data_IF_153120866865
#
_entry.id   IF_153120866865
#
_cell.length_a   1.000
_cell.length_b   1.000
_cell.length_c   1.000
_cell.angle_alpha   90.00
_cell.angle_beta   90.00
_cell.angle_gamma   90.00
#
_symmetry.space_group_name_H-M   'P 1'
#
loop_
_entity.id
_entity.type
_entity.pdbx_description
1 polymer ?
#
# COMPACT_ATOMS: atom_id res chain seq x y z
N UNK A 1 -17.85 -25.32 -49.40
CA UNK A 1 -18.61 -24.97 -47.76
C UNK A 1 -18.53 -25.67 -47.00
N UNK A 2 -18.08 -27.46 -47.51
CA UNK A 2 -17.78 -28.64 -46.22
C UNK A 2 -16.26 -28.03 -45.23
N UNK A 3 -15.35 -27.87 -46.14
CA UNK A 3 -13.54 -26.99 -45.48
C UNK A 3 -14.29 -25.83 -44.11
N UNK A 4 -15.58 -25.67 -44.90
CA UNK A 4 -15.19 -23.49 -43.90
C UNK A 4 -15.93 -24.69 -42.62
N UNK A 5 -16.66 -25.35 -42.55
CA UNK A 5 -17.19 -25.92 -41.39
C UNK A 5 -16.37 -26.75 -40.78
N UNK A 6 -15.54 -27.95 -41.01
CA UNK A 6 -14.68 -28.69 -40.52
C UNK A 6 -13.43 -27.79 -40.23
N UNK A 7 -13.19 -26.27 -40.36
CA UNK A 7 -12.42 -25.42 -40.15
C UNK A 7 -12.94 -24.65 -38.86
N UNK A 8 -13.70 -24.17 -38.55
CA UNK A 8 -14.85 -23.69 -37.48
C UNK A 8 -15.37 -24.70 -36.15
N UNK A 9 -15.32 -26.01 -36.62
CA UNK A 9 -15.18 -27.44 -35.87
C UNK A 9 -14.04 -27.55 -34.94
N UNK A 10 -12.70 -27.40 -36.00
CA UNK A 10 -11.27 -27.45 -35.03
C UNK A 10 -11.27 -26.10 -34.66
N UNK A 11 -11.16 -25.02 -34.96
CA UNK A 11 -11.01 -23.83 -34.00
C UNK A 11 -11.90 -24.20 -32.54
N UNK A 12 -12.81 -24.02 -32.87
CA UNK A 12 -14.28 -23.91 -31.36
C UNK A 12 -13.16 -25.45 -30.62
N UNK A 13 -12.58 -26.23 -31.24
CA UNK A 13 -12.00 -27.29 -29.89
C UNK A 13 -11.07 -26.79 -29.69
N UNK A 14 -10.11 -26.07 -30.23
CA UNK A 14 -8.72 -25.72 -30.12
C UNK A 14 -9.15 -24.59 -28.97
N UNK A 15 -10.00 -23.36 -29.26
CA UNK A 15 -10.18 -22.76 -28.22
C UNK A 15 -10.65 -23.54 -26.95
N UNK A 16 -11.55 -24.43 -26.90
CA UNK A 16 -12.44 -24.89 -25.69
C UNK A 16 -11.02 -25.70 -25.14
N UNK A 17 -10.15 -26.27 -25.79
CA UNK A 17 -8.31 -26.96 -25.08
C UNK A 17 -7.45 -26.46 -24.76
N UNK A 18 -7.62 -24.69 -25.01
CA UNK A 18 -6.95 -23.82 -24.57
C UNK A 18 -7.33 -23.01 -23.47
N UNK A 19 -8.83 -22.88 -23.54
CA UNK A 19 -9.19 -22.06 -22.43
C UNK A 19 -9.33 -23.18 -21.37
N UNK A 20 -9.60 -24.47 -21.59
CA UNK A 20 -10.09 -25.69 -20.04
C UNK A 20 -8.19 -25.95 -19.54
N UNK A 21 -7.12 -26.12 -19.84
CA UNK A 21 -6.03 -26.35 -19.80
C UNK A 21 -5.12 -24.90 -19.29
N UNK A 22 -5.66 -23.39 -19.96
CA UNK A 22 -5.28 -22.14 -19.05
C UNK A 22 -5.81 -21.86 -17.98
N UNK A 23 -7.20 -22.54 -17.86
CA UNK A 23 -7.46 -22.30 -16.06
C UNK A 23 -7.19 -23.43 -15.08
N UNK A 24 -7.12 -25.32 -15.18
CA UNK A 24 -6.91 -25.75 -14.51
C UNK A 24 -5.71 -26.42 -14.32
N UNK A 25 -4.30 -25.66 -14.74
CA UNK A 25 -2.88 -26.08 -14.67
C UNK A 25 -2.38 -24.66 -14.15
N UNK A 26 -2.82 -23.85 -14.27
CA UNK A 26 -2.33 -22.71 -13.73
C UNK A 26 -3.86 -21.32 -13.48
N UNK A 27 -4.33 -21.73 -12.33
CA UNK A 27 -5.22 -20.64 -11.88
C UNK A 27 -4.04 -19.85 -11.35
N UNK A 28 -4.29 -18.47 -12.36
CA UNK A 28 -3.50 -16.90 -12.06
C UNK A 28 -4.90 -17.14 -10.54
N UNK A 29 -4.17 -18.01 -9.54
CA UNK A 29 -4.08 -16.84 -8.55
C UNK A 29 -3.58 -15.27 -8.78
N UNK A 30 -4.01 -15.01 -9.55
CA UNK A 30 -4.35 -13.41 -8.70
C UNK A 30 -4.56 -14.07 -7.25
N UNK A 31 -3.44 -14.85 -6.63
CA UNK A 31 -3.99 -14.93 -4.94
C UNK A 31 -4.00 -13.74 -4.25
N UNK A 32 -5.56 -13.60 -3.98
CA UNK A 32 -5.46 -13.04 -2.54
C UNK A 32 -4.33 -13.25 -1.95
N UNK A 33 -3.21 -11.99 -2.38
CA UNK A 33 -2.29 -11.98 -1.52
C UNK A 33 -3.57 -11.37 -0.35
N UNK A 34 -3.63 -11.95 0.47
CA UNK A 34 -3.76 -11.20 2.00
C UNK A 34 -3.47 -10.49 2.03
N UNK A 35 -4.19 -9.14 2.17
CA UNK A 35 -3.25 -7.67 2.98
C UNK A 35 -2.59 -7.68 4.58
N UNK A 36 -2.75 -9.17 4.96
CA UNK A 36 -1.63 -9.55 5.80
C UNK A 36 -0.63 -10.14 5.85
N UNK A 37 -0.33 -10.71 4.01
CA UNK A 37 1.02 -10.92 3.66
C UNK A 37 1.78 -9.90 2.74
N UNK A 38 1.20 -8.71 2.91
CA UNK A 38 1.97 -7.80 1.99
C UNK A 38 2.95 -7.96 3.57
N UNK A 39 4.02 -7.50 2.86
CA UNK A 39 5.21 -7.33 3.73
C UNK A 39 5.22 -6.13 4.56
N UNK A 40 5.67 -6.56 5.87
CA UNK A 40 5.40 -4.99 6.55
C UNK A 40 6.33 -3.85 6.27
N UNK A 41 7.37 -3.86 5.24
CA UNK A 41 7.53 -3.14 4.06
C UNK A 41 6.20 -2.09 3.17
N UNK A 42 5.47 -2.83 2.85
CA UNK A 42 4.42 -2.14 2.53
C UNK A 42 3.33 -1.34 2.99
N UNK A 43 3.31 -2.06 4.20
CA UNK A 43 2.17 -0.94 5.50
C UNK A 43 3.06 -0.07 5.54
N UNK A 44 4.04 -0.02 5.66
CA UNK A 44 5.07 0.96 5.91
C UNK A 44 4.99 1.87 4.52
N UNK A 45 5.22 1.36 3.65
CA UNK A 45 5.68 2.60 2.37
C UNK A 45 4.12 3.19 1.97
N UNK A 46 2.79 2.15 2.54
CA UNK A 46 1.60 3.38 2.75
C UNK A 46 1.16 4.01 3.51
N UNK A 47 1.50 4.27 4.49
CA UNK A 47 1.68 4.82 5.71
C UNK A 47 2.48 6.27 5.59
N UNK A 48 4.06 6.21 4.35
CA UNK A 48 4.16 7.12 4.11
C UNK A 48 3.17 7.64 3.02
N UNK A 49 2.55 7.26 2.06
CA UNK A 49 2.10 7.94 1.21
C UNK A 49 0.78 8.51 1.58
N UNK A 50 0.26 8.21 2.86
CA UNK A 50 -0.89 8.76 3.72
C UNK A 50 -0.24 10.10 4.40
N UNK A 51 1.14 9.88 4.49
CA UNK A 51 1.63 10.61 5.66
C UNK A 51 2.23 11.83 4.61
N UNK A 52 2.34 11.61 3.10
CA UNK A 52 2.96 12.88 2.31
C UNK A 52 1.66 13.58 1.77
N UNK A 53 0.15 12.94 1.70
CA UNK A 53 -0.78 13.10 1.40
C UNK A 53 -1.57 13.86 2.75
N UNK A 54 -0.88 13.98 3.56
CA UNK A 54 -1.48 14.41 5.18
C UNK A 54 -0.73 15.99 5.06
N UNK A 55 0.18 15.31 4.71
CA UNK A 55 1.58 16.70 4.47
C UNK A 55 0.94 17.88 3.48
N UNK A 56 0.73 17.53 2.47
CA UNK A 56 -0.02 18.31 1.21
C UNK A 56 -1.82 18.83 1.66
N UNK A 57 -2.29 17.73 1.91
CA UNK A 57 -4.11 18.24 2.37
C UNK A 57 -3.95 18.84 3.65
N UNK A 58 -3.55 18.72 4.44
CA UNK A 58 -3.84 18.95 6.08
C UNK A 58 -5.10 18.19 6.65
N UNK A 59 -5.69 17.04 5.90
CA UNK A 59 -6.45 16.11 5.87
C UNK A 59 -6.54 15.34 6.78
N UNK A 60 -6.34 15.42 8.72
CA UNK A 60 -5.99 14.54 9.25
C UNK A 60 -7.49 13.56 9.56
N UNK A 61 -8.46 13.68 8.96
CA UNK A 61 -9.87 12.65 9.25
C UNK A 61 -9.65 11.76 7.73
N UNK A 62 -9.25 12.02 6.71
CA UNK A 62 -8.86 11.24 5.51
C UNK A 62 -7.51 10.59 5.88
N UNK A 63 -6.80 11.44 6.29
CA UNK A 63 -5.68 10.23 6.94
C UNK A 63 -5.61 9.19 7.47
N UNK A 64 -6.74 9.32 8.91
CA UNK A 64 -6.87 8.71 9.94
C UNK A 64 -7.71 7.30 8.81
N UNK A 65 -9.07 8.09 8.29
CA UNK A 65 -9.51 6.87 7.68
C UNK A 65 -8.97 6.37 6.82
N UNK A 66 -7.99 6.65 5.96
CA UNK A 66 -7.35 5.75 4.45
C UNK A 66 -6.54 4.54 5.56
N UNK A 67 -6.00 5.23 6.66
CA UNK A 67 -4.88 3.69 7.52
C UNK A 67 -5.68 2.74 8.36
N UNK A 68 -7.08 3.08 9.01
CA UNK A 68 -7.85 2.67 9.44
C UNK A 68 -7.98 0.87 8.34
N UNK A 69 -8.27 1.05 6.42
CA UNK A 69 -8.08 0.23 6.30
C UNK A 69 -6.85 -0.73 5.95
N UNK A 70 -5.64 -0.49 6.90
CA UNK A 70 -4.65 -0.76 7.31
C UNK A 70 -4.92 -2.06 8.42
N UNK A 71 -6.39 -1.91 8.93
CA UNK A 71 -7.09 -3.15 10.05
C UNK A 71 -6.19 -3.08 11.08
N UNK A 72 -4.85 -2.17 11.50
CA UNK A 72 -4.00 -2.21 12.69
C UNK A 72 -5.05 -1.47 14.20
N UNK A 73 -4.72 -2.68 15.16
CA UNK A 73 -5.41 -2.27 16.17
C UNK A 73 -5.29 -0.51 17.17
N UNK A 74 -4.33 -0.16 16.42
CA UNK A 74 -3.81 1.71 17.33
C UNK A 74 -3.42 2.08 15.82
N UNK A 75 -3.78 3.05 15.33
CA UNK A 75 -3.50 3.76 14.00
C UNK A 75 -2.41 4.89 14.49
N UNK A 76 -2.66 5.62 15.71
CA UNK A 76 -1.68 6.37 16.23
C UNK A 76 -0.40 5.67 16.74
N UNK A 77 -0.46 4.39 17.61
CA UNK A 77 0.48 3.47 17.77
C UNK A 77 1.48 2.77 16.55
N UNK A 78 0.88 2.59 15.76
CA UNK A 78 1.45 1.99 14.08
C UNK A 78 1.91 3.54 13.41
N UNK A 79 1.66 4.29 13.35
CA UNK A 79 2.36 5.88 13.09
C UNK A 79 3.47 5.84 13.88
N UNK A 80 3.70 6.45 15.09
CA UNK A 80 4.96 6.05 16.13
C UNK A 80 5.53 5.06 15.70
N UNK A 81 5.40 3.61 16.31
CA UNK A 81 6.56 2.89 15.68
C UNK A 81 6.78 3.04 14.22
N UNK A 82 6.67 2.99 13.35
CA UNK A 82 7.00 3.22 12.04
C UNK A 82 7.91 4.31 11.88
N UNK A 83 7.06 5.60 12.23
CA UNK A 83 8.33 6.51 12.20
C UNK A 83 9.41 6.20 12.80
N UNK A 84 9.77 5.89 14.40
CA UNK A 84 10.87 5.73 15.01
C UNK A 84 11.76 4.72 14.20
N UNK A 85 11.11 3.81 13.50
CA UNK A 85 11.60 2.72 12.93
C UNK A 85 12.55 3.19 11.85
N UNK A 86 11.89 4.31 11.31
CA UNK A 86 12.05 4.96 9.92
C UNK A 86 13.32 5.63 10.19
N UNK A 87 13.40 6.62 11.55
CA UNK A 87 14.58 7.52 12.00
C UNK A 87 15.74 6.72 12.04
N UNK A 88 15.62 4.69 12.66
CA UNK A 88 17.30 4.13 13.12
C UNK A 88 17.69 3.65 11.78
N UNK A 89 16.44 3.67 10.71
CA UNK A 89 16.94 2.97 9.28
C UNK A 89 17.58 4.08 8.79
N UNK A 90 17.61 5.10 8.96
CA UNK A 90 18.05 6.23 7.89
C UNK A 90 17.19 6.15 6.80
N UNK A 91 16.06 6.11 6.91
CA UNK A 91 15.56 6.50 5.33
C UNK A 91 15.39 7.76 4.97
N UNK A 92 14.75 8.16 4.01
CA UNK A 92 14.92 9.11 3.52
C UNK A 92 14.74 10.34 3.84
N UNK A 93 14.82 11.47 4.55
CA UNK A 93 14.39 12.61 5.67
C UNK A 93 13.71 13.46 5.12
N UNK A 94 13.10 12.79 3.51
CA UNK A 94 11.42 13.66 3.65
C UNK A 94 10.40 12.86 4.08
N UNK A 95 10.48 11.33 3.89
CA UNK A 95 9.72 10.71 4.54
C UNK A 95 9.20 10.60 5.95
N UNK A 96 10.26 10.76 6.64
CA UNK A 96 10.61 10.81 7.78
C UNK A 96 9.77 12.21 8.59
N UNK A 97 10.11 13.39 7.73
CA UNK A 97 9.04 14.37 8.05
C UNK A 97 7.91 14.71 7.84
N UNK A 98 7.69 13.38 6.98
CA UNK A 98 6.11 13.84 6.36
C UNK A 98 5.24 12.54 7.50
N UNK A 99 5.85 11.52 7.80
CA UNK A 99 5.28 10.53 9.00
C UNK A 99 5.69 11.08 10.43
N UNK A 100 6.43 12.18 10.42
CA UNK A 100 6.31 12.59 11.66
C UNK A 100 5.63 14.19 12.06
N UNK A 101 4.86 14.81 10.93
CA UNK A 101 3.55 15.86 10.78
C UNK A 101 2.39 14.92 11.29
N UNK A 102 2.14 14.00 10.44
CA UNK A 102 1.09 12.99 10.64
C UNK A 102 1.41 12.56 11.96
N UNK A 103 2.37 12.59 12.92
CA UNK A 103 2.52 11.98 14.16
C UNK A 103 1.84 12.93 15.34
N UNK A 104 2.65 14.10 14.59
CA UNK A 104 2.16 15.08 15.58
C UNK A 104 0.43 14.78 15.19
N UNK A 105 -0.06 15.55 14.19
CA UNK A 105 -1.18 15.47 13.87
C UNK A 105 -2.30 14.47 14.85
N UNK A 106 -1.92 13.33 15.01
CA UNK A 106 -2.32 12.50 15.84
C UNK A 106 -2.33 12.47 17.11
N UNK A 107 -1.40 13.19 17.79
CA UNK A 107 -1.14 13.74 19.18
C UNK A 107 -0.28 12.29 19.59
N UNK A 108 0.68 11.76 18.72
CA UNK A 108 1.38 10.57 19.00
C UNK A 108 3.35 11.55 19.13
N UNK A 109 3.55 12.86 18.91
CA UNK A 109 5.04 13.20 18.75
C UNK A 109 5.68 12.30 20.25
N UNK A 110 6.84 11.72 19.43
CA UNK A 110 8.56 10.91 20.22
C UNK A 110 9.45 12.38 20.75
N UNK A 111 10.20 12.32 21.65
CA UNK A 111 11.78 13.75 21.71
C UNK A 111 12.38 13.00 20.61
N UNK A 112 12.35 11.38 20.02
CA UNK A 112 13.05 11.03 18.95
C UNK A 112 12.39 11.63 17.44
N UNK A 113 11.43 11.77 17.58
CA UNK A 113 11.09 13.27 16.29
C UNK A 113 11.49 14.45 16.05
N UNK A 114 11.36 15.26 17.59
CA UNK A 114 11.70 16.54 17.36
C UNK A 114 12.25 17.07 16.60
N UNK A 115 14.03 16.45 16.02
CA UNK A 115 14.77 17.09 15.14
C UNK A 115 14.39 16.92 13.80
N UNK A 116 12.94 15.94 13.42
CA UNK A 116 12.36 15.75 12.35
C UNK A 116 11.59 16.76 12.45
N UNK A 117 10.55 17.43 13.14
CA UNK A 117 9.78 18.33 13.19
C UNK A 117 10.26 19.42 12.08
N UNK A 118 8.88 19.50 11.49
CA UNK A 118 9.65 20.85 10.13
C UNK A 118 9.57 21.91 10.56
N UNK A 119 10.86 22.34 10.98
CA UNK A 119 11.58 23.87 11.03
C UNK A 119 10.42 24.33 9.43
N UNK A 120 9.42 24.58 8.83
CA UNK A 120 8.47 24.74 8.04
C UNK A 120 7.13 25.63 8.34
N UNK A 121 7.52 26.44 8.88
CA UNK A 121 6.29 27.56 8.93
C UNK A 121 7.26 28.77 8.88
N UNK A 122 7.57 28.87 7.44
CA UNK A 122 8.17 30.72 7.41
C UNK A 122 8.59 29.92 6.11
N UNK A 123 7.76 30.95 5.05
CA UNK A 123 7.96 30.97 3.51
C UNK A 123 6.64 31.33 3.06
#
# INVERSE_FOLDING_TARGET
>A
MRFLVSFLIALLIGIGIGLYLGRVQFPVEVTDSPMSSLAPLYRDDYAVMIALAYAADRDLAGALDRLRLLEVENVAQFIQDTTERFISTSRSVSDVRALVTLAEGVGRLTPIMEPYRQVGATG
#
